data_IF_420432147547
#
_entry.id   IF_420432147547
#
_cell.length_a   1.000
_cell.length_b   1.000
_cell.length_c   1.000
_cell.angle_alpha   90.00
_cell.angle_beta   90.00
_cell.angle_gamma   90.00
#
_symmetry.space_group_name_H-M   'P 1'
#
loop_
_entity.id
_entity.type
_entity.pdbx_description
1 polymer ?
#
# COMPACT_ATOMS: atom_id res chain seq x y z
N UNK A 1 1.97 -3.38 7.81
CA UNK A 1 2.70 -4.97 7.13
C UNK A 1 3.94 -4.87 7.23
N UNK A 2 4.93 -4.46 6.56
CA UNK A 2 6.27 -4.71 7.21
C UNK A 2 6.81 -4.99 8.20
N UNK A 3 6.94 -4.10 9.42
CA UNK A 3 7.09 -3.98 10.62
C UNK A 3 6.36 -4.98 11.61
N UNK A 4 5.21 -5.29 11.13
CA UNK A 4 4.63 -6.69 11.95
C UNK A 4 5.36 -7.71 11.52
N UNK A 5 5.75 -8.10 10.38
CA UNK A 5 6.26 -9.18 10.03
C UNK A 5 7.84 -9.88 10.18
N UNK A 6 8.25 -8.53 10.47
CA UNK A 6 10.11 -8.18 11.02
C UNK A 6 9.82 -8.63 12.27
N UNK A 7 8.92 -7.99 13.12
CA UNK A 7 8.61 -8.00 14.48
C UNK A 7 8.28 -9.44 14.95
N UNK A 8 7.51 -10.03 14.43
CA UNK A 8 6.61 -11.90 14.17
C UNK A 8 7.83 -12.55 14.24
N UNK A 9 9.23 -12.88 13.58
CA UNK A 9 9.64 -13.16 13.17
C UNK A 9 11.87 -12.93 13.40
N UNK A 10 11.65 -12.03 14.62
CA UNK A 10 13.05 -12.21 15.47
C UNK A 10 13.59 -13.48 15.51
N UNK A 11 14.61 -13.52 15.44
CA UNK A 11 15.60 -14.65 15.88
C UNK A 11 16.13 -14.10 17.54
N UNK A 12 15.22 -15.23 18.25
CA UNK A 12 15.52 -15.51 19.55
C UNK A 12 16.77 -14.96 20.51
N UNK A 13 17.47 -13.60 20.57
CA UNK A 13 18.89 -13.64 21.44
C UNK A 13 18.99 -12.81 22.70
N UNK A 14 17.51 -12.70 23.19
CA UNK A 14 17.92 -11.97 24.83
C UNK A 14 16.64 -13.17 25.59
N UNK A 15 16.98 -12.53 26.79
CA UNK A 15 15.74 -13.27 27.63
C UNK A 15 14.48 -12.57 27.86
N UNK A 16 13.77 -12.97 28.85
CA UNK A 16 12.37 -12.57 29.19
C UNK A 16 12.07 -11.16 29.60
N UNK A 17 13.61 -11.16 30.08
CA UNK A 17 13.58 -9.74 31.38
C UNK A 17 14.12 -8.40 30.54
N UNK A 18 14.30 -9.00 29.39
CA UNK A 18 15.39 -7.71 28.51
C UNK A 18 14.62 -7.19 27.02
N UNK A 19 14.99 -6.34 26.81
CA UNK A 19 14.07 -6.30 25.30
C UNK A 19 14.43 -6.61 24.35
N UNK A 20 13.56 -6.76 23.40
CA UNK A 20 14.02 -7.75 22.67
C UNK A 20 15.30 -6.94 21.18
N UNK A 21 14.98 -5.72 21.28
CA UNK A 21 16.00 -4.85 20.86
C UNK A 21 17.40 -5.13 21.18
N UNK A 22 17.67 -5.14 22.42
CA UNK A 22 19.25 -5.42 22.79
C UNK A 22 19.64 -7.07 22.28
N UNK A 23 18.81 -7.93 21.28
CA UNK A 23 19.09 -8.96 20.63
C UNK A 23 20.12 -8.31 19.38
N UNK A 24 19.91 -6.75 19.05
CA UNK A 24 20.13 -6.43 17.54
C UNK A 24 21.69 -5.77 17.55
N UNK A 25 22.92 -5.81 17.12
CA UNK A 25 23.54 -4.87 17.20
C UNK A 25 23.92 -4.34 15.99
N UNK A 26 24.57 -2.81 16.26
CA UNK A 26 24.29 -2.26 14.98
C UNK A 26 25.63 -2.79 14.67
N UNK A 27 25.81 -3.40 13.14
CA UNK A 27 26.72 -3.54 12.55
C UNK A 27 26.99 -5.14 12.39
N UNK A 28 26.09 -5.48 12.94
CA UNK A 28 26.18 -6.87 12.82
C UNK A 28 26.26 -7.87 11.13
N UNK A 29 26.87 -8.56 10.61
CA UNK A 29 26.46 -8.98 9.63
C UNK A 29 25.73 -10.25 9.36
N UNK A 30 25.04 -10.71 10.49
CA UNK A 30 23.64 -11.81 10.59
C UNK A 30 22.51 -10.50 10.30
N UNK A 31 21.41 -11.11 9.43
CA UNK A 31 20.37 -10.73 9.39
C UNK A 31 19.53 -11.02 10.67
N UNK A 32 18.92 -9.74 11.49
CA UNK A 32 17.93 -10.05 12.58
C UNK A 32 16.75 -10.94 12.60
N UNK A 33 16.37 -11.25 11.66
CA UNK A 33 14.82 -11.91 11.62
C UNK A 33 14.46 -13.31 10.42
N UNK A 34 13.82 -14.18 10.75
CA UNK A 34 13.92 -15.20 9.38
C UNK A 34 13.13 -15.05 8.40
N UNK A 35 13.18 -14.48 7.56
CA UNK A 35 12.73 -13.98 6.53
C UNK A 35 11.76 -15.48 5.59
N UNK A 36 12.05 -16.43 5.82
CA UNK A 36 11.45 -17.88 5.81
C UNK A 36 10.46 -18.04 6.74
N UNK A 37 10.68 -17.64 7.86
CA UNK A 37 9.47 -17.74 8.83
C UNK A 37 8.18 -16.80 8.37
N UNK A 38 9.08 -15.35 8.16
CA UNK A 38 7.90 -14.31 7.49
C UNK A 38 6.84 -14.47 6.34
N UNK A 39 7.93 -14.89 5.46
CA UNK A 39 7.32 -15.43 4.18
C UNK A 39 6.37 -16.78 4.48
N UNK A 40 6.66 -17.94 5.13
CA UNK A 40 5.62 -18.87 5.32
C UNK A 40 4.90 -18.79 6.14
N UNK A 41 4.23 -17.63 6.79
CA UNK A 41 3.49 -17.17 7.85
C UNK A 41 2.41 -16.57 6.37
N UNK A 42 3.08 -15.41 5.98
CA UNK A 42 2.07 -14.43 5.23
C UNK A 42 2.13 -14.95 3.73
N UNK A 43 2.75 -16.33 3.40
CA UNK A 43 2.32 -16.98 2.41
C UNK A 43 0.74 -18.28 2.84
N UNK A 44 0.37 -18.10 3.87
CA UNK A 44 -0.46 -18.85 4.30
C UNK A 44 -1.55 -18.11 4.72
N UNK A 45 -1.11 -16.42 5.55
CA UNK A 45 -2.41 -15.69 5.25
C UNK A 45 -3.59 -15.43 4.07
N UNK A 46 -2.39 -15.10 2.85
CA UNK A 46 -3.30 -14.85 1.37
C UNK A 46 -2.72 -16.24 0.77
N UNK A 47 -1.84 -16.56 0.46
CA UNK A 47 -1.46 -17.65 -0.31
C UNK A 47 -0.12 -17.75 -1.04
N UNK A 48 0.81 -18.77 -1.35
CA UNK A 48 1.92 -18.76 -1.53
C UNK A 48 2.70 -17.20 -2.32
N UNK A 49 2.09 -17.56 -3.21
CA UNK A 49 2.52 -16.37 -4.53
C UNK A 49 2.15 -15.16 -4.34
N UNK A 50 1.54 -14.36 -3.61
CA UNK A 50 1.45 -13.27 -3.36
C UNK A 50 2.32 -12.99 -1.71
N UNK A 51 3.28 -13.41 -1.49
CA UNK A 51 4.28 -12.89 -0.46
C UNK A 51 5.96 -12.84 -1.23
N UNK A 52 6.53 -12.08 -0.43
CA UNK A 52 7.96 -11.61 -1.00
C UNK A 52 8.74 -12.91 -0.15
N UNK A 53 9.57 -13.54 -0.85
CA UNK A 53 10.57 -14.22 -0.37
C UNK A 53 11.89 -13.85 -0.71
N UNK A 54 12.46 -12.62 -1.43
CA UNK A 54 13.46 -11.81 -1.81
C UNK A 54 13.18 -10.60 -1.17
N UNK A 55 14.01 -10.16 -0.11
CA UNK A 55 14.19 -8.96 0.38
C UNK A 55 14.10 -7.82 0.00
N UNK A 56 15.41 -7.94 -1.21
CA UNK A 56 15.43 -7.00 -2.09
C UNK A 56 14.08 -6.24 -2.51
N UNK A 57 13.14 -7.43 -3.21
CA UNK A 57 12.12 -6.96 -4.11
C UNK A 57 11.04 -6.29 -3.26
N UNK A 58 10.88 -7.06 -1.95
CA UNK A 58 10.24 -6.39 -0.60
C UNK A 58 10.17 -5.03 -0.88
N UNK A 59 11.48 -4.49 -0.74
CA UNK A 59 11.94 -3.51 0.00
C UNK A 59 11.85 -2.55 -1.24
N UNK A 60 12.33 -2.72 -2.64
CA UNK A 60 12.05 -1.86 -3.71
C UNK A 60 10.17 -1.84 -4.02
N UNK A 61 9.34 -2.34 -3.57
CA UNK A 61 7.96 -2.55 -3.99
C UNK A 61 7.71 -1.17 -2.97
N UNK A 62 8.00 -1.80 -1.70
CA UNK A 62 7.56 -0.66 0.02
C UNK A 62 8.43 0.77 -0.80
N UNK A 63 8.96 0.93 -1.56
CA UNK A 63 9.59 2.45 -1.62
C UNK A 63 8.35 2.69 -2.93
N UNK A 64 8.43 1.97 -4.07
CA UNK A 64 7.84 2.04 -4.99
C UNK A 64 6.53 2.42 -5.20
N UNK A 65 6.00 1.50 -4.24
CA UNK A 65 4.21 1.78 -4.36
C UNK A 65 4.19 3.14 -3.82
N UNK A 66 4.29 3.77 -2.94
CA UNK A 66 4.12 5.42 -2.21
C UNK A 66 4.64 5.74 -2.92
N UNK A 67 6.05 6.01 -3.90
CA UNK A 67 6.39 7.14 -4.29
C UNK A 67 5.79 7.21 -5.82
N UNK A 68 5.50 5.85 -6.58
CA UNK A 68 4.69 6.09 -7.71
C UNK A 68 3.26 6.72 -7.70
N UNK A 69 2.71 6.46 -6.39
CA UNK A 69 1.36 7.07 -6.00
C UNK A 69 1.54 8.55 -6.03
N UNK A 70 2.59 8.92 -5.69
CA UNK A 70 2.66 10.85 -5.11
C UNK A 70 3.09 10.89 -6.68
N UNK A 71 3.78 10.72 -7.27
CA UNK A 71 4.09 10.90 -8.29
C UNK A 71 2.53 11.38 -9.50
N UNK A 72 2.39 10.32 -9.66
CA UNK A 72 0.69 10.84 -10.19
C UNK A 72 -0.50 11.55 -9.30
N UNK A 73 -0.48 11.90 -8.23
CA UNK A 73 -0.78 12.90 -7.84
C UNK A 73 -0.28 14.29 -8.00
N UNK A 74 0.79 14.80 -7.79
CA UNK A 74 1.77 15.70 -8.51
C UNK A 74 1.27 15.47 -10.02
N UNK A 75 1.39 15.06 -10.82
CA UNK A 75 0.94 14.72 -12.06
C UNK A 75 -0.25 15.31 -12.18
N UNK A 76 -1.42 14.91 -11.45
CA UNK A 76 -3.02 14.96 -11.42
C UNK A 76 -3.04 16.82 -11.21
N UNK A 77 -2.16 17.24 -10.05
CA UNK A 77 -2.01 18.66 -10.05
C UNK A 77 -1.66 19.41 -11.24
N UNK A 78 -0.58 18.88 -11.38
CA UNK A 78 -0.03 19.66 -12.95
C UNK A 78 -0.58 19.78 -14.01
N UNK A 79 -1.44 18.38 -14.02
CA UNK A 79 -2.19 18.39 -15.28
C UNK A 79 -4.00 19.47 -15.35
N UNK A 80 -3.94 19.18 -13.58
CA UNK A 80 -5.55 20.17 -13.77
C UNK A 80 -5.09 22.00 -13.70
N UNK A 81 -3.79 22.11 -13.12
CA UNK A 81 -3.46 23.40 -13.46
C UNK A 81 -3.37 24.39 -14.64
N UNK A 82 -3.64 23.01 -15.90
CA UNK A 82 -3.78 23.50 -17.46
C UNK A 82 -5.29 23.06 -17.91
N UNK A 83 -6.23 23.06 -16.46
CA UNK A 83 -7.96 22.66 -17.07
C UNK A 83 -7.92 21.46 -17.57
N UNK A 84 -6.87 20.51 -17.33
CA UNK A 84 -7.37 19.10 -18.13
C UNK A 84 -7.83 18.69 -16.55
N UNK A 85 -9.15 18.46 -16.31
CA UNK A 85 -10.02 17.99 -14.93
C UNK A 85 -10.41 16.63 -14.92
N UNK A 86 -10.45 16.12 -13.83
CA UNK A 86 -11.48 14.67 -13.55
C UNK A 86 -12.27 14.24 -14.23
N UNK A 87 -13.18 13.22 -14.12
CA UNK A 87 -13.89 12.82 -14.91
C UNK A 87 -15.15 13.55 -14.68
N UNK A 88 -16.02 14.09 -15.83
CA UNK A 88 -17.49 14.45 -15.62
C UNK A 88 -18.32 13.75 -16.15
N UNK A 89 -18.96 12.76 -15.38
CA UNK A 89 -20.33 11.74 -15.50
C UNK A 89 -21.56 12.74 -14.92
N UNK A 90 -21.75 14.08 -15.45
CA UNK A 90 -23.30 14.30 -15.36
C UNK A 90 -24.32 14.48 -15.94
N UNK A 91 -25.11 13.43 -15.46
CA UNK A 91 -26.37 13.19 -16.08
C UNK A 91 -26.21 12.31 -17.26
N UNK A 92 -25.04 11.47 -17.30
CA UNK A 92 -24.65 10.69 -17.51
C UNK A 92 -25.29 9.28 -18.31
N UNK A 93 -26.03 9.03 -17.02
CA UNK A 93 -27.73 7.97 -17.36
C UNK A 93 -28.90 8.10 -17.45
N UNK A 94 -29.02 7.52 -18.77
CA UNK A 94 -30.77 8.16 -19.20
C UNK A 94 -31.57 7.02 -19.35
N UNK A 95 -32.77 6.88 -18.84
CA UNK A 95 -33.77 5.91 -19.07
C UNK A 95 -34.28 5.77 -20.93
N UNK A 96 -34.76 4.99 -21.16
CA UNK A 96 -35.55 4.97 -22.52
C UNK A 96 -36.38 6.03 -22.62
N UNK A 97 -36.95 6.89 -21.79
CA UNK A 97 -37.75 8.13 -22.33
C UNK A 97 -36.88 9.25 -22.37
N UNK A 98 -35.66 9.25 -22.19
CA UNK A 98 -34.29 10.39 -21.88
C UNK A 98 -34.10 11.42 -20.72
N UNK A 99 -34.87 10.57 -19.49
CA UNK A 99 -35.14 11.56 -17.92
C UNK A 99 -33.48 10.65 -17.90
N UNK A 100 -33.33 11.84 -17.14
CA UNK A 100 -31.53 11.63 -16.02
C UNK A 100 -31.82 11.10 -15.02
N UNK A 101 -31.14 9.50 -14.99
CA UNK A 101 -30.97 8.56 -13.67
C UNK A 101 -29.71 9.26 -13.02
N UNK A 102 -30.12 9.94 -11.59
CA UNK A 102 -28.96 10.16 -10.71
C UNK A 102 -27.80 9.28 -10.43
N UNK A 103 -26.79 9.70 -10.94
CA UNK A 103 -25.99 8.41 -10.07
C UNK A 103 -24.81 9.36 -8.71
N UNK A 104 -23.80 8.65 -8.39
CA UNK A 104 -23.10 9.15 -7.33
C UNK A 104 -22.36 10.79 -7.96
N UNK A 105 -22.27 10.49 -8.92
CA UNK A 105 -21.49 11.60 -9.92
C UNK A 105 -22.55 13.00 -9.89
N UNK A 106 -23.59 12.82 -9.85
CA UNK A 106 -24.20 13.69 -10.00
C UNK A 106 -24.93 14.64 -8.48
N UNK A 107 -24.78 13.72 -7.51
CA UNK A 107 -24.52 14.24 -5.83
C UNK A 107 -23.27 14.70 -6.00
N UNK A 108 -22.11 14.25 -6.31
CA UNK A 108 -21.03 15.17 -6.01
C UNK A 108 -21.11 16.50 -6.72
N UNK A 109 -21.36 16.65 -8.06
CA UNK A 109 -21.79 17.74 -8.45
C UNK A 109 -22.49 18.87 -7.57
N UNK A 110 -23.74 18.18 -7.41
CA UNK A 110 -24.52 19.25 -6.43
C UNK A 110 -23.72 19.63 -5.39
N UNK A 111 -22.86 18.96 -4.95
CA UNK A 111 -21.56 19.32 -3.79
C UNK A 111 -20.56 20.18 -4.12
N UNK A 112 -20.71 20.44 -5.34
CA UNK A 112 -19.57 20.95 -6.04
C UNK A 112 -19.95 22.12 -6.64
N UNK A 113 -21.11 23.04 -6.36
CA UNK A 113 -21.62 23.89 -7.08
C UNK A 113 -22.52 24.85 -5.84
#
# INVERSE_FOLDING_TARGET
>A
MHGSLVTSSLIRETTENESANEGYRFGQEEETYNIVAAHGYFGRLIFQYASFNNSRSLHFFLAAWPVVGIWFTALGISTMAFNLNGFNFNQSVVDSQGRVINTWADIINRANL
#
